data_IF_315978780388
#
_entry.id   IF_315978780388
#
_cell.length_a   1.000
_cell.length_b   1.000
_cell.length_c   1.000
_cell.angle_alpha   90.00
_cell.angle_beta   90.00
_cell.angle_gamma   90.00
#
_symmetry.space_group_name_H-M   'P 1'
#
loop_
_entity.id
_entity.type
_entity.pdbx_description
1 polymer ?
#
# COMPACT_ATOMS: atom_id res chain seq x y z
N UNK A 1 37.03 -48.54 -17.87
CA UNK A 1 36.50 -47.10 -18.28
C UNK A 1 35.48 -46.37 -17.38
N UNK A 2 35.73 -45.61 -16.24
CA UNK A 2 34.77 -45.33 -15.14
C UNK A 2 34.51 -44.05 -15.89
N UNK A 3 32.92 -43.75 -16.61
CA UNK A 3 32.14 -42.82 -16.56
C UNK A 3 31.87 -42.10 -15.65
N UNK A 4 32.53 -40.63 -15.55
CA UNK A 4 31.88 -39.84 -14.53
C UNK A 4 30.61 -39.27 -15.02
N UNK A 5 29.65 -39.36 -13.99
CA UNK A 5 28.07 -38.23 -14.62
C UNK A 5 28.56 -36.92 -13.45
N UNK A 6 28.42 -35.89 -14.53
CA UNK A 6 28.57 -34.35 -13.45
C UNK A 6 26.82 -34.45 -13.89
N UNK A 7 26.43 -34.41 -12.63
CA UNK A 7 24.83 -33.29 -12.04
C UNK A 7 25.51 -31.73 -12.29
N UNK A 8 24.68 -31.24 -13.58
CA UNK A 8 24.52 -29.85 -13.55
C UNK A 8 23.84 -29.24 -12.51
N UNK A 9 24.37 -28.82 -11.02
CA UNK A 9 23.01 -28.29 -10.26
C UNK A 9 22.43 -27.09 -10.75
N UNK A 10 21.51 -26.77 -11.66
CA UNK A 10 21.17 -25.25 -12.11
C UNK A 10 20.61 -24.45 -10.82
N UNK A 11 21.11 -23.80 -10.20
CA UNK A 11 21.22 -22.95 -8.81
C UNK A 11 19.50 -21.99 -9.46
N UNK A 12 18.33 -22.27 -8.82
CA UNK A 12 17.50 -21.27 -9.38
C UNK A 12 17.31 -19.98 -8.10
N UNK A 13 17.91 -18.60 -8.54
CA UNK A 13 18.22 -17.45 -7.99
C UNK A 13 16.57 -17.74 -7.50
N UNK A 14 16.37 -17.54 -6.07
CA UNK A 14 15.26 -17.32 -5.49
C UNK A 14 15.55 -15.46 -5.38
N UNK A 15 14.85 -14.44 -6.37
CA UNK A 15 14.94 -13.17 -6.29
C UNK A 15 13.64 -13.02 -4.77
N UNK A 16 14.27 -12.07 -3.88
CA UNK A 16 13.22 -11.86 -2.84
C UNK A 16 12.63 -10.32 -3.35
N UNK A 17 11.24 -10.53 -3.47
CA UNK A 17 10.69 -9.22 -3.67
C UNK A 17 11.06 -7.85 -2.92
N UNK A 18 11.47 -7.84 -1.32
CA UNK A 18 11.95 -7.47 -1.01
C UNK A 18 13.56 -6.73 -1.80
N UNK A 19 14.26 -7.13 -2.68
CA UNK A 19 15.50 -6.56 -2.69
C UNK A 19 15.60 -5.41 -4.03
N UNK A 20 13.97 -5.06 -4.61
CA UNK A 20 14.03 -4.29 -5.33
C UNK A 20 13.09 -2.83 -4.76
N UNK A 21 12.56 -3.13 -3.56
CA UNK A 21 11.53 -1.99 -3.44
C UNK A 21 12.52 -1.27 -2.09
N UNK A 22 11.90 0.15 -2.26
CA UNK A 22 12.31 1.27 -1.42
C UNK A 22 14.46 1.17 -1.45
N UNK A 23 15.04 1.03 -2.43
CA UNK A 23 16.48 1.63 -2.94
C UNK A 23 16.88 3.18 -2.43
N UNK A 24 15.77 3.85 -2.61
CA UNK A 24 15.85 5.46 -2.02
C UNK A 24 14.61 5.18 -0.92
N UNK A 25 14.90 6.23 0.15
CA UNK A 25 13.80 6.77 1.12
C UNK A 25 12.49 6.56 0.11
N UNK A 26 11.47 6.09 0.91
CA UNK A 26 10.14 6.31 0.22
C UNK A 26 9.40 7.70 0.61
N UNK A 27 8.79 8.52 -0.75
CA UNK A 27 8.33 9.57 -0.20
C UNK A 27 6.73 9.55 -0.89
N UNK A 28 5.83 10.42 0.09
CA UNK A 28 4.45 10.29 -0.18
C UNK A 28 3.89 11.11 0.75
N UNK A 29 2.43 11.07 0.78
CA UNK A 29 1.67 11.62 2.01
C UNK A 29 0.89 10.63 2.75
N UNK A 30 0.63 11.03 3.91
CA UNK A 30 0.17 9.96 4.96
C UNK A 30 -1.09 11.31 6.06
N UNK A 31 -2.03 10.73 6.19
CA UNK A 31 -3.18 11.78 6.62
C UNK A 31 -2.99 11.87 8.00
N UNK A 32 -2.40 10.94 8.74
CA UNK A 32 -2.08 11.24 10.33
C UNK A 32 -1.54 12.63 10.85
N UNK A 33 -0.85 13.30 10.09
CA UNK A 33 -0.49 14.35 11.13
C UNK A 33 -1.33 15.85 11.09
N UNK A 34 -2.40 15.74 9.95
CA UNK A 34 -3.56 16.76 9.51
C UNK A 34 -4.90 16.52 9.77
N UNK A 35 -4.99 15.20 9.65
CA UNK A 35 -6.61 14.42 9.55
C UNK A 35 -6.90 13.64 10.54
N UNK A 36 -5.96 12.92 11.78
CA UNK A 36 -6.33 11.93 12.64
C UNK A 36 -7.53 10.73 11.92
N UNK A 37 -8.34 10.81 13.06
CA UNK A 37 -9.41 9.64 12.33
C UNK A 37 -10.50 10.41 11.47
N UNK A 38 -10.04 12.02 11.15
CA UNK A 38 -11.15 12.39 10.42
C UNK A 38 -10.75 11.60 8.89
N UNK A 39 -10.45 10.22 8.44
CA UNK A 39 -10.22 10.05 7.05
C UNK A 39 -11.41 8.87 6.69
N UNK A 40 -11.60 9.67 5.52
CA UNK A 40 -12.70 8.70 4.27
C UNK A 40 -12.26 9.07 2.72
N UNK A 41 -12.76 8.39 2.08
CA UNK A 41 -12.84 7.82 1.02
C UNK A 41 -12.75 9.24 -0.10
N UNK A 42 -13.62 9.76 0.11
CA UNK A 42 -13.75 11.15 -0.45
C UNK A 42 -12.31 12.13 -0.35
N UNK A 43 -11.72 12.24 1.46
CA UNK A 43 -10.76 12.64 1.56
C UNK A 43 -9.12 12.07 0.61
N UNK A 44 -9.84 10.79 0.26
CA UNK A 44 -8.52 9.92 0.13
C UNK A 44 -8.47 10.09 -1.13
N UNK A 45 -9.36 10.21 -2.19
CA UNK A 45 -9.41 10.69 -3.65
C UNK A 45 -8.93 12.20 -3.78
N UNK A 46 -9.49 12.85 -3.11
CA UNK A 46 -8.91 14.31 -3.12
C UNK A 46 -7.69 15.20 -2.70
N UNK A 47 -7.19 13.88 -2.02
CA UNK A 47 -5.29 13.72 -1.77
C UNK A 47 -4.75 13.38 -2.97
N UNK A 48 -4.81 12.32 -3.62
CA UNK A 48 -4.61 11.66 -4.66
C UNK A 48 -4.16 12.85 -6.16
N UNK A 49 -5.59 13.59 -5.86
CA UNK A 49 -5.97 14.84 -6.85
C UNK A 49 -4.76 15.70 -6.78
N UNK A 50 -5.18 15.96 -5.65
CA UNK A 50 -4.22 17.32 -5.70
C UNK A 50 -2.24 16.61 -5.06
N UNK A 51 -2.24 15.36 -4.63
CA UNK A 51 -0.90 15.19 -5.42
C UNK A 51 -0.01 14.88 -6.29
N UNK A 52 -1.10 14.90 -7.27
CA UNK A 52 -0.73 14.70 -8.83
C UNK A 52 -1.47 16.45 -9.32
N UNK A 53 -2.29 17.04 -9.06
CA UNK A 53 -2.49 18.43 -9.87
C UNK A 53 -1.22 19.75 -9.02
N UNK A 54 -0.85 19.14 -7.87
CA UNK A 54 0.36 20.49 -7.51
C UNK A 54 2.03 19.62 -7.78
N UNK A 55 2.09 19.05 -8.82
CA UNK A 55 3.28 18.36 -9.42
C UNK A 55 4.17 17.46 -8.29
N UNK A 56 3.54 17.23 -7.24
CA UNK A 56 4.52 16.35 -5.60
C UNK A 56 4.87 15.00 -6.32
N UNK A 57 3.66 14.88 -7.01
CA UNK A 57 4.06 13.25 -7.85
C UNK A 57 5.50 13.10 -8.74
N UNK A 58 5.34 14.42 -9.55
CA UNK A 58 6.28 14.45 -10.50
C UNK A 58 8.00 14.51 -9.57
N UNK A 59 7.87 15.26 -8.83
CA UNK A 59 8.62 15.33 -8.12
C UNK A 59 9.46 14.29 -6.76
N UNK A 60 8.57 13.25 -7.02
CA UNK A 60 8.63 12.15 -6.39
C UNK A 60 7.90 11.48 -5.29
N UNK A 61 6.74 12.04 -4.91
CA UNK A 61 5.83 11.47 -3.95
C UNK A 61 4.96 10.79 -4.67
N UNK A 62 5.27 8.94 -4.41
CA UNK A 62 4.55 7.86 -5.06
C UNK A 62 3.44 7.37 -4.26
N UNK A 63 3.30 7.55 -2.65
CA UNK A 63 2.71 6.65 -1.64
C UNK A 63 1.65 7.65 -1.49
N UNK A 64 0.27 7.38 -1.22
CA UNK A 64 -0.72 7.99 -0.85
C UNK A 64 -0.78 6.82 0.29
N UNK A 65 -0.97 7.23 1.99
CA UNK A 65 -1.12 6.12 2.71
C UNK A 65 -2.20 6.56 3.93
N UNK A 66 -3.23 5.54 4.12
CA UNK A 66 -3.99 5.89 4.83
C UNK A 66 -3.88 5.48 6.34
N UNK A 67 -3.33 6.04 7.27
CA UNK A 67 -2.87 5.98 8.56
C UNK A 67 -4.17 5.39 9.37
N UNK A 68 -4.49 5.37 10.62
CA UNK A 68 -4.99 4.87 11.53
C UNK A 68 -6.68 5.34 11.41
N UNK A 69 -7.59 4.18 12.13
CA UNK A 69 -9.26 4.80 12.19
C UNK A 69 -9.89 4.33 11.22
N UNK A 70 -9.31 3.64 9.91
CA UNK A 70 -9.92 3.61 9.06
C UNK A 70 -11.02 1.87 9.16
N UNK A 71 -10.51 1.36 9.96
CA UNK A 71 -11.24 -0.36 9.83
C UNK A 71 -12.06 -0.03 11.75
N UNK A 72 -13.15 -0.84 11.23
CA UNK A 72 -14.18 -0.85 12.65
C UNK A 72 -14.25 -2.19 13.51
N UNK A 73 -14.28 -3.33 12.46
CA UNK A 73 -14.49 -4.53 13.08
C UNK A 73 -13.13 -5.52 12.44
N UNK A 74 -13.44 -6.99 12.98
CA UNK A 74 -13.42 -7.94 12.00
C UNK A 74 -14.34 -8.84 11.86
N UNK A 75 -14.68 -9.18 10.61
CA UNK A 75 -15.55 -10.50 10.33
C UNK A 75 -15.53 -11.99 11.19
N UNK A 76 -16.72 -12.55 10.89
CA UNK A 76 -16.57 -14.45 11.19
C UNK A 76 -15.53 -14.71 10.51
N UNK A 77 -14.60 -14.43 9.49
CA UNK A 77 -13.31 -15.13 9.33
C UNK A 77 -12.38 -14.24 9.86
N UNK A 78 -12.30 -13.60 10.69
CA UNK A 78 -11.31 -12.34 10.84
C UNK A 78 -10.61 -11.58 9.93
N UNK A 79 -11.19 -11.32 9.34
CA UNK A 79 -10.83 -10.32 8.24
C UNK A 79 -11.27 -9.05 8.36
N UNK A 80 -10.27 -7.98 8.77
CA UNK A 80 -10.70 -6.42 8.48
C UNK A 80 -11.49 -6.14 7.87
N UNK A 81 -12.09 -5.28 8.46
CA UNK A 81 -13.42 -4.69 7.99
C UNK A 81 -13.30 -3.28 8.14
N UNK A 82 -13.16 -2.09 6.82
CA UNK A 82 -12.99 -0.30 6.48
C UNK A 82 -14.19 -0.35 7.22
N UNK A 83 -14.93 1.02 7.75
CA UNK A 83 -15.72 1.50 8.27
C UNK A 83 -16.82 2.05 6.62
N UNK A 84 -17.59 1.09 6.49
CA UNK A 84 -18.77 0.99 5.67
C UNK A 84 -18.80 2.90 5.37
N UNK A 85 -19.25 3.68 6.37
CA UNK A 85 -19.93 4.60 5.60
C UNK A 85 -18.53 5.74 5.87
N UNK A 86 -17.30 5.35 6.15
CA UNK A 86 -16.43 6.47 5.30
C UNK A 86 -15.90 5.76 4.27
N UNK A 87 -15.94 4.52 4.07
CA UNK A 87 -15.59 3.58 2.93
C UNK A 87 -16.19 3.07 1.75
N UNK A 88 -16.89 3.88 1.39
CA UNK A 88 -18.27 2.75 0.98
C UNK A 88 -18.66 2.40 -0.53
N UNK A 89 -17.38 2.63 -1.40
CA UNK A 89 -17.22 1.56 -2.14
C UNK A 89 -15.78 0.68 -2.09
N UNK A 90 -15.52 0.33 -1.06
CA UNK A 90 -14.79 -0.50 -0.13
C UNK A 90 -13.16 0.13 -0.50
N UNK A 91 -12.16 -0.71 0.04
CA UNK A 91 -10.67 -0.31 -0.02
C UNK A 91 -9.65 -1.20 -1.73
N UNK A 92 -11.00 -1.41 -2.03
CA UNK A 92 -10.59 -2.12 -3.10
C UNK A 92 -10.34 -1.17 -4.17
N UNK A 93 -11.82 -0.70 -4.35
CA UNK A 93 -12.19 0.68 -5.49
C UNK A 93 -11.38 1.74 -5.26
N UNK A 94 -10.85 2.51 -4.00
CA UNK A 94 -9.94 3.55 -3.48
C UNK A 94 -8.70 2.98 -3.86
N UNK A 95 -8.09 1.93 -3.68
CA UNK A 95 -6.85 1.52 -4.44
C UNK A 95 -6.57 1.45 -5.74
N UNK A 96 -7.60 0.93 -6.37
CA UNK A 96 -7.79 1.18 -7.67
C UNK A 96 -7.70 2.60 -8.48
N UNK A 97 -8.77 3.50 -7.73
CA UNK A 97 -8.50 4.96 -8.06
C UNK A 97 -7.04 5.79 -7.99
N UNK A 98 -6.13 5.09 -6.55
CA UNK A 98 -5.12 5.53 -6.50
C UNK A 98 -4.41 5.10 -7.39
N UNK A 99 -4.54 3.97 -7.91
CA UNK A 99 -2.88 3.39 -8.72
C UNK A 99 -3.60 3.90 -10.67
N UNK A 100 -4.42 4.31 -10.90
CA UNK A 100 -5.53 4.70 -11.93
C UNK A 100 -4.27 6.37 -11.75
N UNK A 101 -4.55 6.98 -10.97
CA UNK A 101 -3.50 8.27 -10.86
C UNK A 101 -1.64 8.11 -11.46
N UNK A 102 -1.59 6.61 -11.11
CA UNK A 102 -0.14 6.40 -11.07
C UNK A 102 0.88 7.14 -9.84
N UNK A 103 -0.07 6.74 -8.69
CA UNK A 103 0.21 6.15 -7.19
C UNK A 103 0.23 4.63 -6.68
N UNK A 104 0.87 4.83 -5.57
CA UNK A 104 0.92 3.85 -4.98
C UNK A 104 0.56 3.84 -3.63
N UNK A 105 -0.50 3.13 -3.12
CA UNK A 105 -1.11 2.67 -1.96
C UNK A 105 -0.85 2.16 -0.82
N UNK A 106 -0.81 2.86 0.23
CA UNK A 106 -0.32 2.30 1.66
C UNK A 106 -1.69 2.84 2.56
N UNK A 107 -1.41 1.66 3.65
CA UNK A 107 -2.23 0.97 4.37
C UNK A 107 -2.01 1.01 6.08
N UNK A 108 -2.00 1.26 6.89
CA UNK A 108 -2.04 1.04 8.35
C UNK A 108 -2.30 -0.09 9.35
N UNK A 109 -1.74 -0.59 9.99
CA UNK A 109 -2.17 -1.92 11.19
C UNK A 109 -1.29 -1.47 12.30
N UNK A 110 -1.91 -1.85 13.39
CA UNK A 110 -0.71 -2.22 14.53
C UNK A 110 -0.25 -3.78 15.22
N UNK A 111 0.62 -3.66 15.20
CA UNK A 111 1.06 -4.98 16.08
C UNK A 111 1.37 -5.43 17.27
N UNK A 112 0.05 -4.98 18.06
CA UNK A 112 -0.89 -4.89 19.01
C UNK A 112 -1.98 -5.85 18.92
N UNK A 113 -2.67 -5.76 19.97
CA UNK A 113 -3.91 -6.52 20.68
C UNK A 113 -4.86 -6.31 20.50
N UNK A 114 -4.78 -4.83 19.38
CA UNK A 114 -6.17 -4.15 18.80
C UNK A 114 -7.14 -4.97 18.53
#
# INVERSE_FOLDING_TARGET
MRLALVAALCSLAITNAADDLARTPPMGWNSWNKFGCDVSEKLMKEMADAVVASGMKDAGYQYLVIDDCWQVRRDAEGRIVPDPDRFPSGMKALADYVHGKGLKFGLYSDAGTG
#
